data_IF_160436718226
#
_entry.id   IF_160436718226
#
_cell.length_a   1.000
_cell.length_b   1.000
_cell.length_c   1.000
_cell.angle_alpha   90.00
_cell.angle_beta   90.00
_cell.angle_gamma   90.00
#
_symmetry.space_group_name_H-M   'P 1'
#
loop_
_entity.id
_entity.type
_entity.pdbx_description
1 polymer ?
#
# COMPACT_ATOMS: atom_id res chain seq x y z
N UNK A 1 6.27 22.25 -22.49
CA UNK A 1 7.05 21.22 -22.07
C UNK A 1 6.69 20.09 -22.58
N UNK A 2 7.54 19.11 -22.80
CA UNK A 2 7.25 17.51 -23.70
C UNK A 2 6.08 17.07 -22.84
N UNK A 3 4.96 15.95 -23.17
CA UNK A 3 4.21 15.11 -22.44
C UNK A 3 4.83 14.39 -21.24
N UNK A 4 6.19 13.92 -21.35
CA UNK A 4 6.75 13.17 -20.64
C UNK A 4 7.43 13.84 -19.47
N UNK A 5 8.28 15.22 -20.02
CA UNK A 5 8.36 16.17 -18.71
C UNK A 5 7.40 16.73 -17.85
N UNK A 6 5.83 16.75 -18.02
CA UNK A 6 4.64 16.85 -17.70
C UNK A 6 4.87 15.60 -16.75
N UNK A 7 4.56 14.66 -17.15
CA UNK A 7 4.45 13.17 -16.50
C UNK A 7 5.41 13.23 -15.30
N UNK A 8 6.92 13.36 -15.58
CA UNK A 8 7.59 13.51 -14.53
C UNK A 8 7.99 14.54 -13.53
N UNK A 9 7.31 15.46 -13.99
CA UNK A 9 7.14 17.15 -12.64
C UNK A 9 5.46 16.32 -12.07
N UNK A 10 4.42 15.81 -12.40
CA UNK A 10 3.65 15.04 -11.42
C UNK A 10 4.03 13.89 -10.79
N UNK A 11 4.61 13.24 -10.94
CA UNK A 11 5.32 12.12 -10.18
C UNK A 11 6.10 12.82 -9.37
N UNK A 12 6.88 13.57 -9.52
CA UNK A 12 8.07 14.14 -8.44
C UNK A 12 6.70 14.43 -7.27
N UNK A 13 6.02 15.76 -7.66
CA UNK A 13 4.54 16.21 -7.07
C UNK A 13 4.07 15.66 -6.12
N UNK A 14 4.08 14.59 -6.46
CA UNK A 14 3.23 13.75 -5.98
C UNK A 14 4.03 12.87 -4.77
N UNK A 15 5.19 12.55 -5.00
CA UNK A 15 5.88 11.84 -4.07
C UNK A 15 6.60 12.50 -2.79
N UNK A 16 6.83 14.24 -3.51
CA UNK A 16 6.73 15.15 -2.23
C UNK A 16 5.59 15.33 -1.59
N UNK A 17 4.38 15.66 -2.04
CA UNK A 17 3.35 15.88 -0.71
C UNK A 17 3.12 14.44 -0.49
N UNK A 18 2.98 13.23 -1.11
CA UNK A 18 3.03 12.01 -0.37
C UNK A 18 4.00 11.99 1.35
N UNK A 19 5.60 12.57 1.23
CA UNK A 19 6.46 13.04 2.12
C UNK A 19 5.95 13.82 2.92
N UNK A 20 5.67 15.19 2.44
CA UNK A 20 5.07 16.10 3.47
C UNK A 20 4.00 15.51 4.13
N UNK A 21 2.83 14.50 3.88
CA UNK A 21 1.60 14.63 4.24
C UNK A 21 1.68 12.90 5.28
N UNK A 22 2.68 12.56 5.48
CA UNK A 22 3.32 11.51 5.97
C UNK A 22 2.56 10.97 7.26
N UNK A 23 3.06 12.16 8.30
CA UNK A 23 2.04 12.07 9.28
C UNK A 23 0.76 12.24 9.65
N UNK A 24 -0.10 13.11 8.27
CA UNK A 24 -1.69 13.11 8.56
C UNK A 24 -2.58 12.32 8.20
N UNK A 25 -3.27 12.22 8.56
CA UNK A 25 -4.60 11.43 9.25
C UNK A 25 -5.12 11.43 7.33
N UNK A 26 -4.88 12.35 6.54
CA UNK A 26 -5.35 12.20 5.18
C UNK A 26 -4.81 11.15 4.46
N UNK A 27 -3.30 10.78 4.56
CA UNK A 27 -2.71 9.73 3.58
C UNK A 27 -3.52 8.29 4.43
N UNK A 28 -3.92 8.20 5.65
CA UNK A 28 -4.49 7.00 6.56
C UNK A 28 -5.16 5.80 5.72
N UNK A 29 -5.94 6.53 4.64
CA UNK A 29 -6.81 5.36 3.61
C UNK A 29 -5.89 5.03 2.82
N UNK A 30 -4.99 5.41 2.07
CA UNK A 30 -4.13 5.15 0.92
C UNK A 30 -2.96 4.06 1.72
N UNK A 31 -2.62 4.56 2.97
CA UNK A 31 -1.50 3.83 3.67
C UNK A 31 -2.16 2.35 4.08
N UNK A 32 -3.82 2.47 4.57
CA UNK A 32 -4.14 1.68 4.96
C UNK A 32 -4.83 0.06 4.01
N UNK A 33 -4.93 1.05 2.46
CA UNK A 33 -5.17 0.22 1.55
C UNK A 33 -3.68 -0.61 0.87
N UNK A 34 -2.87 0.16 1.14
CA UNK A 34 -1.41 -0.17 0.68
C UNK A 34 -1.30 -1.50 1.44
N UNK A 35 -1.38 -1.69 3.05
CA UNK A 35 -1.06 -2.49 3.62
C UNK A 35 -2.04 -3.81 3.18
N UNK A 36 -3.80 -3.80 3.25
CA UNK A 36 -4.47 -4.31 3.00
C UNK A 36 -3.35 -5.74 1.99
N UNK A 37 -3.34 -4.55 0.84
CA UNK A 37 -3.15 -5.22 -0.45
C UNK A 37 -1.55 -6.30 -0.45
N UNK A 38 -0.98 -5.41 0.87
CA UNK A 38 0.62 -6.31 0.84
C UNK A 38 0.38 -7.62 1.57
N UNK A 39 -0.83 -7.82 2.83
CA UNK A 39 -1.39 -9.21 3.43
C UNK A 39 -2.17 -10.06 2.21
N UNK A 40 -2.74 -8.99 1.52
CA UNK A 40 -3.81 -10.10 0.12
C UNK A 40 -2.50 -10.87 -0.49
N UNK A 41 -1.37 -10.28 -0.69
CA UNK A 41 -0.82 -10.88 -1.80
C UNK A 41 -0.10 -11.87 -0.83
N UNK A 42 0.13 -12.04 0.35
CA UNK A 42 0.78 -13.34 0.90
C UNK A 42 0.19 -14.17 1.14
N UNK A 43 -1.63 -14.07 0.86
CA UNK A 43 -2.69 -14.44 1.45
C UNK A 43 -3.04 -15.55 -0.38
N UNK A 44 -2.71 -14.89 -1.47
CA UNK A 44 -2.34 -14.82 -2.42
C UNK A 44 -1.67 -16.32 -3.07
N UNK A 45 -0.42 -15.40 -2.71
CA UNK A 45 0.82 -16.41 -2.89
C UNK A 45 0.83 -17.84 -1.73
N UNK A 46 0.38 -18.20 -1.31
CA UNK A 46 -0.02 -19.46 -0.41
C UNK A 46 -0.99 -20.27 -1.01
N UNK A 47 -2.26 -19.44 -1.26
CA UNK A 47 -2.94 -20.12 -1.98
C UNK A 47 -2.60 -21.19 -3.32
N UNK A 48 -1.59 -20.14 -4.22
CA UNK A 48 -1.20 -20.49 -5.26
C UNK A 48 0.19 -22.04 -5.20
N UNK A 49 0.72 -21.79 -3.87
CA UNK A 49 1.80 -22.94 -3.71
C UNK A 49 1.04 -23.80 -2.92
N UNK A 50 -0.76 -23.93 -2.60
CA UNK A 50 -0.85 -25.00 -2.11
C UNK A 50 -1.36 -25.35 -0.55
N UNK A 51 -1.50 -24.02 -0.14
CA UNK A 51 -1.25 -23.47 1.39
C UNK A 51 -2.82 -22.92 1.40
N UNK A 52 -3.40 -22.51 2.60
CA UNK A 52 -4.72 -21.84 2.52
C UNK A 52 -4.30 -20.50 3.45
N UNK A 53 -6.01 -19.75 3.69
CA UNK A 53 -5.57 -18.40 4.07
C UNK A 53 -6.82 -18.63 5.23
N UNK A 54 -5.93 -18.51 6.64
CA UNK A 54 -6.57 -18.76 7.79
C UNK A 54 -7.65 -16.88 8.06
N UNK A 55 -6.27 -16.10 8.40
CA UNK A 55 -6.38 -14.85 8.93
C UNK A 55 -5.74 -14.04 8.49
N UNK A 56 -6.61 -12.54 7.80
CA UNK A 56 -5.54 -11.16 7.38
C UNK A 56 -6.25 -10.49 8.13
N UNK A 57 -5.55 -9.66 8.90
CA UNK A 57 -5.51 -8.84 9.90
C UNK A 57 -4.94 -7.38 9.23
N UNK A 58 -5.35 -6.21 9.30
CA UNK A 58 -4.86 -4.90 9.04
C UNK A 58 -4.76 -4.12 10.93
N UNK A 59 -4.05 -3.17 11.61
CA UNK A 59 -4.08 -2.90 12.64
C UNK A 59 -4.30 -1.48 12.42
N UNK A 60 -4.65 -0.26 13.43
CA UNK A 60 -4.42 0.89 13.53
C UNK A 60 -3.20 1.43 13.33
N UNK A 61 -2.29 0.88 13.89
CA UNK A 61 -0.58 1.24 13.58
C UNK A 61 -0.04 1.16 12.47
N UNK A 62 -0.97 0.61 11.06
CA UNK A 62 -0.69 0.16 9.73
C UNK A 62 0.55 -0.73 10.02
N UNK A 63 0.00 -1.78 10.47
CA UNK A 63 0.71 -3.14 10.72
C UNK A 63 -0.81 -4.28 10.15
N UNK A 64 0.22 -5.21 9.61
CA UNK A 64 -0.88 -6.19 8.96
C UNK A 64 -0.18 -7.53 9.40
N UNK A 65 -1.01 -9.16 9.29
CA UNK A 65 -0.59 -9.95 9.76
C UNK A 65 -1.54 -11.11 9.21
N UNK A 66 -0.82 -11.87 8.26
CA UNK A 66 -1.57 -12.86 7.14
C UNK A 66 -1.10 -14.14 7.55
N UNK A 67 -2.14 -15.36 8.13
CA UNK A 67 -2.05 -16.25 8.80
C UNK A 67 -2.31 -17.13 7.47
N UNK A 68 -1.63 -18.11 7.15
CA UNK A 68 -1.92 -19.05 5.54
C UNK A 68 -0.99 -20.54 5.63
#
# INVERSE_FOLDING_TARGET
MSPRAIQVAILVTLIGLTVWLWSTLALYPIKLFVVLLHEISHGIAALLTGGEILIIEVNERIGGYCQY
#
